data_IF_419191343428
#
_entry.id   IF_419191343428
#
_cell.length_a   1.000
_cell.length_b   1.000
_cell.length_c   1.000
_cell.angle_alpha   90.00
_cell.angle_beta   90.00
_cell.angle_gamma   90.00
#
_symmetry.space_group_name_H-M   'P 1'
#
loop_
_entity.id
_entity.type
_entity.pdbx_description
1 polymer ?
#
# COMPACT_ATOMS: atom_id res chain seq x y z
N UNK A 1 27.92 4.66 9.17
CA UNK A 1 27.60 5.74 9.83
C UNK A 1 26.01 5.36 9.52
N UNK A 2 25.13 4.99 8.16
CA UNK A 2 23.52 4.74 8.57
C UNK A 2 23.31 4.04 9.40
N UNK A 3 23.92 2.95 9.76
CA UNK A 3 23.20 1.75 10.61
C UNK A 3 22.98 2.09 12.01
N UNK A 4 23.64 3.44 12.24
CA UNK A 4 24.27 3.54 13.65
C UNK A 4 23.14 4.48 14.57
N UNK A 5 21.91 5.05 13.33
CA UNK A 5 20.60 6.25 13.54
C UNK A 5 20.02 6.05 12.54
N UNK A 6 18.99 5.00 12.69
CA UNK A 6 18.14 4.79 11.63
C UNK A 6 16.97 6.41 11.28
N UNK A 7 16.79 6.45 12.43
CA UNK A 7 16.02 7.89 12.62
C UNK A 7 16.15 9.03 11.99
N UNK A 8 17.84 9.21 11.95
CA UNK A 8 18.62 10.44 10.68
C UNK A 8 18.50 10.01 9.53
N UNK A 9 18.86 8.56 9.06
CA UNK A 9 18.96 7.96 8.20
C UNK A 9 17.55 8.19 6.74
N UNK A 10 16.60 8.14 7.89
CA UNK A 10 14.95 8.02 7.30
C UNK A 10 14.23 9.33 7.00
N UNK A 11 15.25 10.13 7.85
CA UNK A 11 14.97 11.49 7.76
C UNK A 11 15.92 13.00 7.04
N UNK A 12 15.62 12.21 5.69
CA UNK A 12 16.27 12.55 4.45
C UNK A 12 15.30 12.81 2.98
N UNK A 13 16.00 13.76 2.17
CA UNK A 13 14.93 13.52 0.92
C UNK A 13 15.47 12.63 -0.09
N UNK A 14 16.13 11.65 0.15
CA UNK A 14 16.54 10.72 -0.75
C UNK A 14 16.44 9.47 -0.20
N UNK A 15 16.10 8.37 -0.78
CA UNK A 15 15.98 7.21 -0.62
C UNK A 15 17.34 6.22 -0.76
N UNK A 16 17.90 5.40 0.49
CA UNK A 16 18.62 4.32 0.14
C UNK A 16 18.08 3.06 0.14
N UNK A 17 17.39 2.37 -1.05
CA UNK A 17 16.76 1.72 -1.50
C UNK A 17 17.60 0.43 -0.24
N UNK A 18 18.78 -0.25 -0.28
CA UNK A 18 19.39 -0.78 0.19
C UNK A 18 19.31 -1.10 1.41
N UNK A 19 19.14 0.52 1.93
CA UNK A 19 19.21 0.50 3.12
C UNK A 19 17.78 -0.11 3.99
N UNK A 20 16.76 0.26 3.22
CA UNK A 20 15.28 0.49 3.34
C UNK A 20 15.34 -0.84 3.26
N UNK A 21 15.08 -1.82 2.49
CA UNK A 21 15.13 -3.46 2.36
C UNK A 21 16.11 -4.04 3.65
N UNK A 22 17.46 -3.45 4.03
CA UNK A 22 18.01 -4.39 4.87
C UNK A 22 17.40 -3.92 6.38
N UNK A 23 16.96 -2.67 6.92
CA UNK A 23 16.51 -2.16 8.00
C UNK A 23 15.29 -3.57 8.54
N UNK A 24 13.71 -3.13 7.04
CA UNK A 24 13.02 -3.85 7.23
C UNK A 24 12.61 -5.44 7.66
N UNK A 25 13.91 -5.59 6.37
CA UNK A 25 14.13 -7.56 6.94
C UNK A 25 14.67 -8.00 8.53
N UNK A 26 15.22 -7.22 8.93
CA UNK A 26 16.06 -7.46 10.82
C UNK A 26 14.78 -6.75 11.43
N UNK A 27 13.40 -6.63 11.01
CA UNK A 27 12.10 -6.04 12.00
C UNK A 27 11.06 -6.43 11.72
N UNK A 28 10.17 -6.89 10.88
CA UNK A 28 9.17 -7.02 10.25
C UNK A 28 9.20 -8.78 9.49
N UNK A 29 10.46 -9.10 9.25
CA UNK A 29 10.43 -10.48 8.38
C UNK A 29 9.31 -10.05 6.99
N UNK A 30 9.22 -11.30 6.29
CA UNK A 30 8.61 -11.45 5.47
C UNK A 30 9.25 -11.59 3.43
N UNK A 31 8.57 -11.55 3.09
CA UNK A 31 9.40 -12.10 1.42
C UNK A 31 10.02 -10.87 0.93
N UNK A 32 10.56 -11.02 -0.51
CA UNK A 32 11.51 -10.08 -1.02
C UNK A 32 10.68 -8.72 -1.26
N UNK A 33 9.92 -9.04 -1.40
CA UNK A 33 9.05 -7.32 -1.69
C UNK A 33 8.12 -6.84 -0.55
N UNK A 34 7.56 -7.71 0.14
CA UNK A 34 6.39 -7.49 1.32
C UNK A 34 7.19 -8.09 2.54
N UNK A 35 6.84 -7.25 3.51
CA UNK A 35 7.14 -7.11 5.04
C UNK A 35 5.90 -7.24 5.54
N UNK A 36 5.77 -8.67 6.21
CA UNK A 36 4.57 -8.95 6.53
C UNK A 36 4.12 -9.99 7.12
N UNK A 37 3.06 -10.84 7.97
CA UNK A 37 2.73 -12.25 8.31
C UNK A 37 1.62 -12.59 7.22
N UNK A 38 0.72 -11.48 7.00
CA UNK A 38 -0.43 -11.72 6.42
C UNK A 38 -1.63 -12.30 6.76
N UNK A 39 -1.83 -11.84 8.06
CA UNK A 39 -3.15 -11.34 9.32
C UNK A 39 -3.20 -9.87 9.58
N UNK A 40 -2.29 -8.70 9.07
CA UNK A 40 -2.08 -7.56 9.38
C UNK A 40 -3.44 -7.10 8.42
N UNK A 41 -4.26 -6.16 9.30
CA UNK A 41 -5.83 -5.86 8.94
C UNK A 41 -5.35 -4.29 7.67
N UNK A 42 -3.92 -4.21 7.47
CA UNK A 42 -3.36 -2.71 6.89
C UNK A 42 -2.18 -3.57 6.05
N UNK A 43 -2.51 -3.44 4.77
CA UNK A 43 -1.56 -3.17 3.46
C UNK A 43 -1.13 -1.80 3.26
N UNK A 44 0.32 -1.61 3.22
CA UNK A 44 1.09 -0.28 3.03
C UNK A 44 1.74 -0.33 2.05
N UNK A 45 1.33 0.39 1.32
CA UNK A 45 2.20 0.81 -0.13
C UNK A 45 2.86 1.81 -0.77
N UNK A 46 4.00 2.03 -1.06
CA UNK A 46 4.91 3.09 -1.55
C UNK A 46 5.85 2.71 -2.35
N UNK A 47 6.53 3.95 -3.26
CA UNK A 47 7.54 3.99 -4.01
C UNK A 47 7.49 3.50 -5.26
N UNK A 48 6.44 4.33 -6.14
CA UNK A 48 6.11 3.88 -7.01
C UNK A 48 6.76 4.47 -8.29
N UNK A 49 7.09 6.03 -7.55
CA UNK A 49 7.78 7.06 -8.42
C UNK A 49 9.11 7.56 -7.73
N UNK A 50 9.93 7.93 -8.99
CA UNK A 50 11.23 9.11 -8.08
C UNK A 50 10.96 9.60 -6.93
N UNK A 51 9.86 10.35 -7.29
CA UNK A 51 9.52 11.30 -6.66
C UNK A 51 8.83 11.11 -5.28
N UNK A 52 8.77 9.66 -5.10
CA UNK A 52 7.98 9.03 -3.69
C UNK A 52 9.14 8.92 -2.77
N UNK A 53 10.45 9.05 -2.67
CA UNK A 53 11.46 9.01 -1.78
C UNK A 53 10.94 9.19 -0.26
N UNK A 54 10.37 10.53 -0.29
CA UNK A 54 10.19 11.08 1.02
C UNK A 54 8.84 10.66 1.87
N UNK A 55 8.11 9.53 0.86
CA UNK A 55 6.83 8.30 0.94
C UNK A 55 7.46 7.55 1.67
N UNK A 56 8.74 6.68 0.98
CA UNK A 56 8.92 5.75 1.43
C UNK A 56 10.15 6.12 2.49
N UNK A 57 10.68 6.67 2.71
CA UNK A 57 11.29 7.39 4.57
C UNK A 57 10.49 7.58 5.35
N UNK A 58 9.37 8.10 5.30
CA UNK A 58 8.28 8.03 6.18
C UNK A 58 7.58 6.83 6.39
N UNK A 59 7.24 5.86 5.59
CA UNK A 59 6.70 4.88 5.98
C UNK A 59 7.65 3.52 6.40
N UNK A 60 8.72 3.57 6.10
CA UNK A 60 10.08 3.25 6.76
C UNK A 60 10.44 3.17 7.97
N UNK A 61 10.66 5.15 8.08
CA UNK A 61 10.47 5.65 9.82
C UNK A 61 9.27 5.17 10.65
N UNK A 62 7.98 5.18 10.14
CA UNK A 62 6.58 5.03 11.29
C UNK A 62 6.96 3.03 11.36
N UNK A 63 6.92 2.16 10.16
CA UNK A 63 7.51 1.06 10.82
C UNK A 63 8.61 0.46 11.78
N UNK A 64 10.06 1.63 11.77
CA UNK A 64 10.60 1.77 12.54
C UNK A 64 9.95 1.80 13.42
N UNK A 65 9.70 2.87 14.17
CA UNK A 65 9.33 3.45 15.45
C UNK A 65 8.35 2.59 15.64
N UNK A 66 7.80 1.94 15.42
CA UNK A 66 6.39 0.90 16.12
C UNK A 66 7.09 0.04 16.62
N UNK A 67 8.38 -0.78 15.73
CA UNK A 67 8.91 -1.89 15.70
C UNK A 67 9.89 -1.76 17.43
N UNK A 68 10.15 -0.42 17.30
CA UNK A 68 10.87 -0.08 18.75
C UNK A 68 9.71 0.52 20.24
N UNK A 69 8.32 0.04 19.66
CA UNK A 69 7.55 0.52 20.67
C UNK A 69 7.29 1.86 20.77
N UNK A 70 8.10 3.14 19.83
CA UNK A 70 8.05 4.40 19.98
C UNK A 70 6.77 5.07 19.48
N UNK A 71 5.61 4.40 18.56
CA UNK A 71 5.07 4.85 17.73
C UNK A 71 3.63 3.64 17.93
N UNK A 72 2.76 3.52 18.68
CA UNK A 72 1.14 3.23 18.76
C UNK A 72 0.79 3.15 16.88
N UNK A 73 0.99 1.61 16.57
CA UNK A 73 0.72 1.25 15.02
C UNK A 73 -0.49 -0.20 15.49
N UNK A 74 -1.60 -0.17 14.55
CA UNK A 74 -1.37 -1.49 14.48
C UNK A 74 -0.86 -2.41 13.65
N UNK A 75 -0.65 -4.06 13.75
CA UNK A 75 -0.22 -4.15 12.50
C UNK A 75 -0.71 -4.20 11.24
N UNK A 76 0.43 -4.03 10.41
CA UNK A 76 0.58 -3.41 8.83
C UNK A 76 1.90 -4.34 7.84
N UNK A 77 1.12 -4.92 7.51
CA UNK A 77 1.81 -5.77 6.57
C UNK A 77 2.59 -3.99 5.48
N UNK A 78 3.52 -4.35 4.48
CA UNK A 78 3.63 -3.28 4.05
C UNK A 78 4.63 -3.79 2.72
N UNK A 79 4.61 -2.90 1.63
CA UNK A 79 5.88 -2.47 0.55
C UNK A 79 6.07 -1.23 0.47
N UNK A 80 7.17 -1.07 0.98
CA UNK A 80 7.70 0.59 1.35
C UNK A 80 8.14 0.88 -0.10
N UNK A 81 8.56 0.03 -0.85
CA UNK A 81 9.30 0.53 -2.64
C UNK A 81 8.34 -0.85 -3.25
N UNK A 82 7.76 -0.54 -4.11
CA UNK A 82 7.18 -1.30 -5.32
C UNK A 82 7.67 -1.17 -6.27
N UNK A 83 8.52 0.33 -6.74
CA UNK A 83 9.52 0.16 -8.12
C UNK A 83 10.42 0.48 -7.64
N UNK A 84 11.41 -0.48 -7.62
CA UNK A 84 12.69 -0.20 -6.93
C UNK A 84 13.57 0.26 -8.05
N UNK A 85 12.90 -0.02 -9.03
CA UNK A 85 13.56 0.63 -10.41
C UNK A 85 13.55 2.32 -10.82
N UNK A 86 12.33 2.61 -10.39
CA UNK A 86 12.36 4.05 -10.44
C UNK A 86 12.87 5.10 -9.04
N UNK A 87 13.28 4.57 -8.03
CA UNK A 87 14.60 5.02 -6.78
C UNK A 87 15.44 4.79 -7.34
N UNK A 88 16.34 3.89 -8.26
CA UNK A 88 17.52 3.80 -8.64
C UNK A 88 18.08 4.94 -9.66
N UNK A 89 17.12 5.57 -10.55
CA UNK A 89 17.46 6.30 -11.25
C UNK A 89 16.76 6.01 -13.28
N UNK A 90 16.43 4.12 -12.93
CA UNK A 90 16.31 4.29 -14.56
C UNK A 90 14.64 4.76 -15.07
N UNK A 91 14.87 5.14 -15.83
CA UNK A 91 14.01 6.26 -16.34
C UNK A 91 12.75 5.47 -17.20
N UNK A 92 12.97 4.10 -17.46
CA UNK A 92 12.17 3.31 -18.55
C UNK A 92 11.60 1.73 -17.92
N UNK A 93 9.92 1.75 -18.04
CA UNK A 93 9.34 0.92 -17.25
C UNK A 93 8.38 1.25 -17.44
N UNK A 94 7.28 0.04 -17.31
CA UNK A 94 5.89 0.21 -16.95
C UNK A 94 5.32 1.50 -15.95
N UNK A 95 4.25 1.84 -16.10
CA UNK A 95 3.94 2.78 -14.73
C UNK A 95 3.19 2.11 -13.38
N UNK A 96 3.86 1.00 -12.55
CA UNK A 96 3.47 0.44 -11.77
C UNK A 96 2.09 1.33 -10.92
N UNK A 97 2.02 2.21 -10.71
CA UNK A 97 1.25 2.51 -9.97
C UNK A 97 -0.22 2.52 -10.82
N UNK A 98 -0.77 2.43 -11.94
CA UNK A 98 -1.68 1.93 -12.86
C UNK A 98 -1.44 0.97 -13.67
N UNK A 99 -0.77 -0.15 -12.80
CA UNK A 99 -0.84 -1.98 -13.70
C UNK A 99 -1.55 -2.45 -12.23
N UNK A 100 -2.41 -2.07 -11.23
CA UNK A 100 -3.18 -3.18 -10.62
C UNK A 100 -4.71 -3.64 -11.28
N UNK A 101 -5.08 -3.19 -12.38
CA UNK A 101 -6.09 -3.39 -12.89
C UNK A 101 -5.46 -4.77 -13.79
N UNK A 102 -4.32 -4.91 -14.74
CA UNK A 102 -3.77 -5.58 -15.54
C UNK A 102 -2.97 -6.20 -15.67
N UNK A 103 -2.26 -6.03 -14.06
CA UNK A 103 -1.39 -6.86 -13.84
C UNK A 103 -0.09 -7.15 -14.73
N UNK A 104 0.23 -6.63 -15.14
CA UNK A 104 1.67 -6.88 -16.34
C UNK A 104 3.08 -6.99 -15.31
N UNK A 105 3.23 -6.52 -14.25
CA UNK A 105 4.35 -6.25 -13.64
C UNK A 105 4.29 -7.54 -12.66
N UNK A 106 5.30 -8.34 -12.62
CA UNK A 106 5.47 -9.27 -11.49
C UNK A 106 5.61 -8.67 -9.84
N UNK A 107 5.71 -7.08 -9.81
CA UNK A 107 5.28 -6.33 -8.59
C UNK A 107 4.27 -6.51 -8.36
N UNK A 108 2.96 -6.05 -9.47
CA UNK A 108 1.97 -6.07 -9.13
C UNK A 108 0.87 -7.50 -8.87
N UNK A 109 1.37 -8.40 -9.22
CA UNK A 109 1.04 -9.65 -9.27
C UNK A 109 1.79 -9.94 -7.99
N UNK A 110 2.52 -9.80 -7.04
CA UNK A 110 3.05 -10.53 -5.90
C UNK A 110 2.19 -9.78 -4.99
N UNK A 111 2.22 -8.55 -4.85
CA UNK A 111 1.19 -7.60 -3.98
C UNK A 111 0.01 -7.91 -4.11
N UNK A 112 -0.92 -8.34 -5.58
CA UNK A 112 -2.00 -8.67 -5.64
C UNK A 112 -2.31 -10.02 -5.16
N UNK A 113 -1.26 -11.23 -5.31
CA UNK A 113 -1.82 -12.61 -5.00
C UNK A 113 -1.66 -11.81 -3.16
N UNK A 114 -0.52 -11.58 -2.51
CA UNK A 114 -0.86 -11.52 -0.90
C UNK A 114 -2.18 -10.73 -0.58
N UNK A 115 -2.49 -9.89 -1.20
CA UNK A 115 -3.53 -8.53 -1.23
C UNK A 115 -4.83 -9.87 -1.37
N UNK A 116 -5.16 -11.13 -1.84
CA UNK A 116 -6.29 -12.01 -2.06
C UNK A 116 -5.73 -12.96 -1.12
N UNK A 117 -4.54 -13.63 -0.33
CA UNK A 117 -4.19 -14.24 0.50
C UNK A 117 -4.63 -13.33 2.19
N UNK A 118 -3.92 -12.41 2.07
CA UNK A 118 -4.30 -11.85 3.59
C UNK A 118 -5.64 -10.43 4.11
N UNK A 119 -6.22 -10.57 2.96
CA UNK A 119 -7.75 -9.60 2.59
C UNK A 119 -7.64 -8.56 3.69
N UNK A 120 -6.79 -7.81 3.28
CA UNK A 120 -6.50 -6.66 4.25
C UNK A 120 -7.76 -6.04 4.45
N UNK A 121 -8.24 -4.82 5.61
CA UNK A 121 -9.51 -3.88 5.79
C UNK A 121 -9.54 -2.96 4.68
N UNK A 122 -8.23 -2.97 4.81
CA UNK A 122 -7.27 -1.13 4.45
C UNK A 122 -6.45 -1.69 3.51
N UNK A 123 -6.22 -0.53 2.47
CA UNK A 123 -4.94 -0.43 1.50
C UNK A 123 -4.77 0.81 1.54
N UNK A 124 -3.40 1.06 2.44
CA UNK A 124 -2.83 2.33 2.48
C UNK A 124 -1.93 2.39 1.38
N UNK A 125 -1.84 3.84 0.43
CA UNK A 125 -0.66 4.05 -0.05
C UNK A 125 -0.29 5.34 0.34
N UNK A 126 0.79 5.45 0.15
CA UNK A 126 1.59 6.60 0.42
C UNK A 126 2.94 7.20 -0.47
N UNK A 127 2.18 7.80 -1.08
CA UNK A 127 2.92 9.18 -2.40
C UNK A 127 3.51 10.33 -2.38
N UNK A 128 4.66 10.88 -2.70
CA UNK A 128 5.31 11.61 -2.90
C UNK A 128 4.41 13.16 -2.91
N UNK A 129 4.09 14.03 -2.20
CA UNK A 129 3.56 15.31 -2.71
C UNK A 129 4.25 16.80 -2.23
N UNK A 130 3.46 17.75 -2.40
CA UNK A 130 3.81 18.78 -2.32
C UNK A 130 3.78 19.27 -0.68
N UNK A 131 2.52 19.15 -0.51
CA UNK A 131 1.81 18.92 0.78
C UNK A 131 1.15 18.08 1.52
N UNK A 132 0.65 18.06 2.85
CA UNK A 132 0.50 16.51 3.59
C UNK A 132 -0.83 16.78 2.79
N UNK A 133 -1.63 15.84 2.18
CA UNK A 133 -2.64 15.40 1.79
C UNK A 133 -3.62 13.79 2.59
N UNK A 134 -4.55 13.63 3.15
CA UNK A 134 -4.88 12.39 3.29
C UNK A 134 -6.42 12.44 2.58
N UNK A 135 -6.75 11.15 2.20
CA UNK A 135 -7.77 11.33 1.32
C UNK A 135 -8.04 9.66 1.49
N UNK A 136 -9.95 9.06 0.68
CA UNK A 136 -9.94 8.10 0.96
C UNK A 136 -10.91 7.49 -0.28
N UNK A 137 -11.60 6.46 -0.21
CA UNK A 137 -12.14 5.91 -1.72
C UNK A 137 -13.26 5.65 -1.44
N UNK A 138 -13.73 5.38 0.06
CA UNK A 138 -15.51 4.87 0.18
C UNK A 138 -15.86 6.18 0.95
N UNK A 139 -17.11 5.78 0.88
CA UNK A 139 -17.98 7.02 1.56
C UNK A 139 -17.64 6.95 3.35
N UNK A 140 -17.94 5.57 3.69
CA UNK A 140 -17.79 4.81 5.39
C UNK A 140 -16.40 5.48 5.60
N UNK A 141 -15.44 4.93 4.51
CA UNK A 141 -13.98 5.33 5.34
C UNK A 141 -14.32 6.93 5.34
N UNK A 142 -14.72 7.65 4.77
CA UNK A 142 -14.68 9.42 4.37
C UNK A 142 -15.49 9.82 5.80
N UNK A 143 -16.59 9.05 6.08
CA UNK A 143 -17.26 9.71 7.47
C UNK A 143 -16.75 9.09 8.79
N UNK A 144 -16.19 7.73 8.72
CA UNK A 144 -15.48 7.37 9.98
C UNK A 144 -14.10 8.16 10.17
N UNK A 145 -13.16 8.49 9.19
CA UNK A 145 -12.09 9.35 9.17
C UNK A 145 -11.89 10.28 9.15
N UNK A 146 -12.93 11.22 8.68
CA UNK A 146 -13.09 12.84 8.40
C UNK A 146 -12.19 13.54 7.58
N UNK A 147 -12.46 12.10 6.24
CA UNK A 147 -11.32 12.55 5.40
C UNK A 147 -12.24 12.78 4.13
N UNK A 148 -12.02 13.57 2.99
CA UNK A 148 -12.02 13.61 1.54
C UNK A 148 -12.14 12.40 1.08
N UNK A 149 -13.20 12.15 0.58
CA UNK A 149 -13.55 11.08 -0.86
C UNK A 149 -12.99 11.46 -2.01
N UNK A 150 -12.63 10.59 -2.35
CA UNK A 150 -12.16 10.54 -4.02
C UNK A 150 -12.57 9.54 -4.83
N UNK A 151 -12.49 9.81 -6.25
CA UNK A 151 -12.75 8.72 -6.98
C UNK A 151 -11.47 8.09 -7.62
N UNK A 152 -11.13 7.06 -7.14
CA UNK A 152 -9.73 6.38 -7.75
C UNK A 152 -9.73 5.71 -9.26
N UNK A 153 -8.73 5.88 -9.66
CA UNK A 153 -9.08 4.96 -11.21
C UNK A 153 -8.78 3.84 -10.50
N UNK A 154 -9.43 2.81 -11.37
CA UNK A 154 -9.50 1.40 -11.26
C UNK A 154 -8.30 0.70 -11.39
N UNK A 155 -7.19 1.12 -12.06
CA UNK A 155 -5.61 0.90 -12.08
C UNK A 155 -5.20 0.69 -11.49
N UNK A 156 -5.06 2.28 -10.32
CA UNK A 156 -4.27 2.36 -8.87
C UNK A 156 -4.81 1.38 -7.90
N UNK A 157 -3.35 0.86 -6.90
CA UNK A 157 -3.76 0.48 -6.16
C UNK A 157 -4.92 0.46 -5.42
N UNK A 158 -5.19 1.82 -4.69
CA UNK A 158 -6.23 2.35 -3.62
C UNK A 158 -7.90 2.09 -4.87
N UNK A 159 -7.41 1.81 -6.04
CA UNK A 159 -8.84 1.85 -6.97
C UNK A 159 -9.08 0.28 -7.07
N UNK A 160 -8.31 -0.41 -7.48
CA UNK A 160 -7.89 -1.86 -7.21
C UNK A 160 -8.81 -2.60 -6.25
N UNK A 161 -8.32 -1.90 -4.99
CA UNK A 161 -8.46 -2.51 -3.41
C UNK A 161 -9.92 -2.20 -3.40
N UNK A 162 -10.38 -0.57 -3.34
CA UNK A 162 -11.66 -0.72 -3.56
C UNK A 162 -12.37 -1.22 -4.33
N UNK A 163 -12.47 -1.74 -5.13
CA UNK A 163 -13.03 -2.77 -6.03
C UNK A 163 -13.55 -4.01 -5.33
N UNK A 164 -12.60 -4.23 -4.47
CA UNK A 164 -12.72 -5.25 -3.80
C UNK A 164 -13.33 -5.48 -2.34
N UNK A 165 -12.57 -5.57 -1.82
CA UNK A 165 -13.25 -6.18 -0.30
C UNK A 165 -12.32 -5.26 1.06
N UNK A 166 -12.05 -3.82 0.47
CA UNK A 166 -11.06 -2.91 1.63
C UNK A 166 -11.22 -1.20 0.92
N UNK A 167 -10.82 -1.00 1.52
CA UNK A 167 -11.05 0.96 1.87
C UNK A 167 -9.66 1.24 1.66
N UNK A 168 -9.68 2.05 0.64
CA UNK A 168 -8.54 2.42 -0.11
C UNK A 168 -7.84 3.85 1.16
N UNK A 169 -7.15 4.32 1.07
CA UNK A 169 -6.28 5.66 2.24
C UNK A 169 -5.24 6.18 1.44
N UNK A 170 -5.09 6.87 0.86
CA UNK A 170 -4.00 7.72 0.00
C UNK A 170 -3.30 8.80 1.20
N UNK A 171 -1.84 8.67 1.21
CA UNK A 171 -1.36 9.61 1.61
C UNK A 171 -0.65 10.37 0.98
N UNK A 172 -0.58 11.88 0.78
CA UNK A 172 0.78 12.23 0.29
C UNK A 172 1.68 12.83 1.06
N UNK A 173 2.86 12.53 1.21
CA UNK A 173 4.08 12.73 2.20
C UNK A 173 4.48 14.26 1.42
N UNK A 174 4.70 15.40 2.12
CA UNK A 174 5.96 16.43 1.70
C UNK A 174 7.01 16.08 1.56
N UNK A 175 8.06 16.68 0.77
CA UNK A 175 9.59 16.21 0.64
C UNK A 175 10.35 16.58 2.24
N UNK A 176 9.42 17.25 2.93
CA UNK A 176 10.56 18.14 4.06
C UNK A 176 10.47 17.12 4.97
N UNK A 177 11.85 16.34 5.82
CA UNK A 177 11.74 15.48 6.81
C UNK A 177 11.19 16.34 8.00
N UNK A 178 11.59 17.58 8.12
CA UNK A 178 10.98 18.50 9.13
C UNK A 178 9.53 18.02 9.74
N UNK A 179 8.77 17.77 8.67
CA UNK A 179 7.61 17.73 8.91
C UNK A 179 7.22 16.29 8.82
N UNK A 180 8.27 15.17 9.43
CA UNK A 180 7.92 13.97 9.27
C UNK A 180 7.20 13.41 10.87
N UNK A 181 8.17 13.74 11.88
CA UNK A 181 8.11 14.24 13.31
C UNK A 181 6.36 14.25 13.81
N UNK A 182 5.65 14.94 13.40
CA UNK A 182 4.62 15.95 13.56
C UNK A 182 3.56 15.24 12.76
N UNK A 183 3.80 14.65 11.50
CA UNK A 183 2.90 13.65 10.61
C UNK A 183 2.63 12.27 10.71
N UNK A 184 4.15 11.80 11.82
CA UNK A 184 4.25 10.28 12.31
C UNK A 184 3.12 10.09 13.02
N UNK A 185 2.72 10.49 14.11
CA UNK A 185 1.28 10.44 14.64
C UNK A 185 0.00 10.81 14.57
N UNK A 186 -0.29 11.60 13.40
CA UNK A 186 -1.29 11.78 12.71
C UNK A 186 -1.64 11.04 11.83
N UNK A 187 -0.67 10.39 10.85
CA UNK A 187 -1.25 9.12 10.34
C UNK A 187 -1.43 7.99 11.12
N UNK A 188 -0.49 7.73 12.18
CA UNK A 188 -0.85 6.60 13.13
C UNK A 188 -1.93 6.56 13.59
N UNK A 189 -2.87 7.35 13.96
CA UNK A 189 -4.07 8.21 14.25
C UNK A 189 -5.23 7.27 13.28
N UNK A 190 -4.62 8.08 12.37
CA UNK A 190 -5.87 7.88 11.13
C UNK A 190 -5.41 6.07 10.86
N UNK A 191 -4.01 5.60 10.76
CA UNK A 191 -4.36 4.08 10.29
C UNK A 191 -5.21 3.23 11.38
N UNK A 192 -5.09 3.79 12.62
CA UNK A 192 -5.41 2.93 13.95
C UNK A 192 -7.07 3.08 13.56
N UNK A 193 -8.15 4.66 13.66
CA UNK A 193 -9.14 4.63 12.99
C UNK A 193 -9.42 3.66 11.91
N UNK A 194 -9.35 3.52 11.07
CA UNK A 194 -8.82 2.80 9.82
C UNK A 194 -9.40 1.25 9.72
N UNK A 195 -8.58 1.01 10.71
CA UNK A 195 -8.93 -0.88 11.43
C UNK A 195 -10.36 -0.89 11.76
N UNK A 196 -11.18 -0.12 12.44
CA UNK A 196 -12.17 0.07 13.02
C UNK A 196 -13.51 0.12 11.53
N UNK A 197 -13.04 0.17 10.40
CA UNK A 197 -13.95 0.43 9.47
C UNK A 197 -14.29 -0.92 9.06
N UNK A 198 -15.58 -1.50 8.64
CA UNK A 198 -16.59 -2.22 8.48
C UNK A 198 -15.94 -2.96 6.99
N UNK A 199 -15.91 -4.39 7.41
CA UNK A 199 -15.71 -4.95 5.78
C UNK A 199 -16.76 -4.66 5.14
N UNK A 200 -15.96 -4.95 3.60
CA UNK A 200 -16.94 -4.37 2.36
C UNK A 200 -17.26 -5.84 1.84
N UNK A 201 -18.37 -6.15 1.97
CA UNK A 201 -18.96 -6.86 1.33
C UNK A 201 -19.65 -6.97 -0.22
N UNK A 202 -19.00 -7.71 -0.70
CA UNK A 202 -19.13 -7.62 -2.62
C UNK A 202 -19.58 -8.94 -2.74
N UNK A 203 -20.66 -8.85 -3.73
CA UNK A 203 -21.44 -10.24 -4.39
C UNK A 203 -20.38 -10.44 -5.33
N UNK A 204 -20.79 -12.04 -5.26
CA UNK A 204 -20.21 -13.06 -6.19
C UNK A 204 -20.71 -13.04 -7.11
N UNK A 205 -19.63 -12.86 -8.16
CA UNK A 205 -19.68 -13.44 -9.95
C UNK A 205 -19.25 -14.42 -10.69
N UNK A 206 -19.90 -15.15 -11.50
CA UNK A 206 -19.32 -16.08 -11.80
C UNK A 206 -19.13 -15.63 -13.81
N UNK A 207 -17.83 -15.46 -14.06
CA UNK A 207 -17.45 -15.06 -14.99
C UNK A 207 -16.30 -16.01 -15.75
N UNK A 208 -16.92 -15.93 -17.12
CA UNK A 208 -15.87 -16.54 -17.79
C UNK A 208 -14.55 -16.95 -18.12
N UNK A 209 -13.91 -18.46 -18.14
CA UNK A 209 -12.21 -18.12 -17.36
C UNK A 209 -11.67 -17.30 -18.30
N UNK A 210 -11.05 -16.26 -17.49
CA UNK A 210 -9.99 -15.80 -18.31
C UNK A 210 -8.47 -15.47 -16.99
N UNK A 211 -7.09 -15.86 -17.58
CA UNK A 211 -6.12 -15.56 -16.37
C UNK A 211 -6.23 -14.73 -15.96
N UNK A 212 -6.58 -13.71 -16.25
CA UNK A 212 -6.22 -12.36 -15.44
C UNK A 212 -7.28 -12.17 -14.15
N UNK A 213 -8.37 -12.65 -14.24
CA UNK A 213 -9.62 -13.34 -13.22
C UNK A 213 -9.00 -13.84 -11.87
N UNK A 214 -8.11 -15.21 -12.49
CA UNK A 214 -7.86 -16.15 -11.37
C UNK A 214 -6.26 -15.11 -10.76
N UNK A 215 -6.12 -14.24 -11.51
CA UNK A 215 -4.68 -13.13 -10.85
C UNK A 215 -5.81 -12.51 -9.88
N UNK A 216 -6.67 -12.10 -10.32
CA UNK A 216 -7.85 -11.07 -8.95
C UNK A 216 -8.44 -11.93 -7.99
N UNK A 217 -7.71 -13.32 -7.62
CA UNK A 217 -8.09 -14.16 -6.56
C UNK A 217 -9.29 -14.71 -6.52
N UNK A 218 -10.00 -15.18 -7.72
CA UNK A 218 -10.90 -15.82 -8.87
C UNK A 218 -10.71 -17.59 -8.54
N UNK A 219 -11.79 -17.96 -8.42
CA UNK A 219 -11.74 -19.58 -8.44
C UNK A 219 -12.22 -20.36 -9.35
N UNK A 220 -11.40 -20.99 -9.93
CA UNK A 220 -11.69 -21.63 -11.36
C UNK A 220 -12.46 -22.50 -10.81
N UNK A 221 -13.73 -23.02 -11.58
CA UNK A 221 -14.64 -23.87 -11.85
C UNK A 221 -14.72 -24.35 -13.35
N UNK A 222 -15.41 -25.17 -13.93
CA UNK A 222 -14.89 -26.49 -14.93
C UNK A 222 -15.61 -25.98 -16.20
N UNK A 223 -16.61 -24.32 -16.04
CA UNK A 223 -17.45 -23.60 -17.01
C UNK A 223 -17.08 -21.89 -16.58
N UNK A 224 -15.80 -21.61 -15.79
CA UNK A 224 -15.96 -20.72 -15.88
C UNK A 224 -14.92 -19.87 -14.25
N UNK A 225 -15.23 -18.90 -13.91
CA UNK A 225 -14.29 -18.14 -12.94
C UNK A 225 -14.98 -17.55 -11.58
N UNK A 226 -15.32 -17.98 -10.62
CA UNK A 226 -15.64 -17.21 -9.83
C UNK A 226 -15.08 -16.37 -9.06
N UNK A 227 -15.25 -15.02 -9.22
CA UNK A 227 -15.02 -13.97 -8.44
C UNK A 227 -15.75 -13.25 -7.30
N UNK A 228 -15.49 -12.62 -6.40
CA UNK A 228 -16.01 -11.68 -4.95
C UNK A 228 -15.28 -10.08 -4.85
N UNK A 229 -15.78 -9.49 -5.89
CA UNK A 229 -15.48 -8.14 -6.57
C UNK A 229 -15.77 -7.57 -7.58
N UNK A 230 -15.64 -6.43 -7.77
CA UNK A 230 -16.77 -5.21 -9.09
C UNK A 230 -15.45 -5.51 -10.46
N UNK A 231 -13.98 -6.09 -9.87
CA UNK A 231 -13.27 -5.92 -10.80
C UNK A 231 -13.19 -6.01 -12.56
N UNK A 232 -14.03 -7.09 -12.29
CA UNK A 232 -14.85 -7.36 -13.59
C UNK A 232 -15.61 -6.89 -14.86
N UNK A 233 -16.08 -5.64 -13.91
CA UNK A 233 -16.74 -4.61 -14.59
C UNK A 233 -15.68 -3.78 -15.56
N UNK A 234 -14.69 -4.05 -15.15
CA UNK A 234 -13.64 -2.65 -15.94
C UNK A 234 -12.50 -3.07 -16.11
N UNK A 235 -12.55 -4.87 -16.65
CA UNK A 235 -11.33 -5.66 -17.12
C UNK A 235 -12.13 -6.19 -18.54
#
# INVERSE_FOLDING_TARGET
MYFLRPDKALMSNTTCVKYVRYLLSQYLGGGPLIFGKGDEPILALSGFYPEDSPAVNFLTLMLYMWKKGMLDLPPIAAVPIVNERALRGSPYGIDIYFDFLELKSPETREITAFYHKARPKVVAVFLGGKEFEAVVTTDVAAQTLALRKITPSPHTPEGAAALKYSHGVVFKIPPSPREFSPLLRHVAQILKMATSLPPIERRVVKVEKKDIYILHGGRAEDDGVIIDNDVYIYI
#
